data_IF_998606569951
#
_entry.id   IF_998606569951
#
_cell.length_a   1.000
_cell.length_b   1.000
_cell.length_c   1.000
_cell.angle_alpha   90.00
_cell.angle_beta   90.00
_cell.angle_gamma   90.00
#
_symmetry.space_group_name_H-M   'P 1'
#
loop_
_entity.id
_entity.type
_entity.pdbx_description
1 polymer ?
#
# COMPACT_ATOMS: atom_id res chain seq x y z
N UNK A 1 7.25 -32.89 -24.16
CA UNK A 1 7.17 -31.54 -24.24
C UNK A 1 6.71 -30.81 -22.40
N UNK A 2 7.90 -30.50 -22.65
CA UNK A 2 8.03 -29.47 -21.20
C UNK A 2 6.46 -28.67 -20.93
N UNK A 3 6.00 -28.28 -20.09
CA UNK A 3 4.48 -27.61 -20.06
C UNK A 3 4.39 -26.88 -18.13
N UNK A 4 3.47 -26.08 -18.08
CA UNK A 4 3.07 -25.78 -17.15
C UNK A 4 2.39 -27.01 -16.09
N UNK A 5 2.41 -28.10 -16.79
CA UNK A 5 1.82 -29.31 -15.99
C UNK A 5 2.30 -30.25 -15.93
N UNK A 6 3.72 -30.58 -16.63
CA UNK A 6 4.50 -31.49 -16.76
C UNK A 6 5.78 -31.19 -16.84
N UNK A 7 7.16 -31.70 -15.56
CA UNK A 7 8.06 -31.82 -15.82
C UNK A 7 8.76 -33.17 -16.70
N UNK A 8 10.09 -33.27 -17.67
CA UNK A 8 10.59 -33.83 -17.91
C UNK A 8 11.36 -34.42 -16.76
N UNK A 9 11.88 -35.74 -16.52
CA UNK A 9 12.47 -36.58 -15.70
C UNK A 9 14.34 -36.24 -16.06
N UNK A 10 14.82 -35.33 -16.84
CA UNK A 10 15.56 -35.11 -17.70
C UNK A 10 16.29 -34.00 -17.75
N UNK A 11 15.57 -33.02 -16.73
CA UNK A 11 16.21 -31.53 -17.03
C UNK A 11 15.64 -31.36 -15.32
N UNK A 12 16.37 -31.09 -14.57
CA UNK A 12 16.21 -30.64 -13.28
C UNK A 12 16.68 -29.00 -12.54
N UNK A 13 17.57 -28.77 -13.10
CA UNK A 13 17.78 -26.93 -12.67
C UNK A 13 17.67 -26.36 -14.30
N UNK A 14 17.60 -26.34 -15.51
CA UNK A 14 16.90 -25.68 -16.39
C UNK A 14 17.94 -24.77 -17.09
N UNK A 15 19.10 -24.97 -17.05
CA UNK A 15 20.35 -23.66 -17.07
C UNK A 15 21.47 -24.74 -18.09
N UNK A 16 20.69 -24.62 -19.23
CA UNK A 16 20.77 -25.78 -20.31
C UNK A 16 22.66 -25.40 -21.06
N UNK A 17 23.44 -25.35 -20.08
CA UNK A 17 24.92 -25.46 -20.07
C UNK A 17 25.74 -26.49 -19.43
N UNK A 18 25.63 -26.84 -18.22
CA UNK A 18 26.24 -27.47 -17.38
C UNK A 18 25.49 -28.12 -16.47
N UNK A 19 25.38 -29.44 -15.96
CA UNK A 19 24.38 -29.70 -14.67
C UNK A 19 25.42 -29.90 -13.92
N UNK A 20 25.24 -29.43 -12.73
CA UNK A 20 26.50 -29.80 -11.64
C UNK A 20 26.75 -31.14 -10.70
N UNK A 21 25.18 -32.35 -10.91
CA UNK A 21 25.36 -33.51 -10.57
C UNK A 21 26.00 -34.46 -11.31
N UNK A 22 26.05 -34.31 -12.83
CA UNK A 22 27.13 -35.16 -13.59
C UNK A 22 26.23 -35.94 -14.00
N UNK A 23 25.06 -35.33 -14.46
CA UNK A 23 23.83 -35.90 -15.56
C UNK A 23 24.42 -34.84 -17.38
N UNK A 24 23.99 -35.86 -18.42
CA UNK A 24 24.39 -35.39 -19.68
C UNK A 24 23.36 -34.21 -20.21
N UNK A 25 23.93 -32.25 -20.06
CA UNK A 25 23.45 -31.58 -20.40
C UNK A 25 22.09 -31.90 -21.56
N UNK A 26 21.22 -31.37 -21.16
CA UNK A 26 19.82 -31.13 -21.49
C UNK A 26 19.91 -31.48 -22.84
N UNK A 27 19.84 -32.79 -23.46
CA UNK A 27 19.89 -33.00 -24.91
C UNK A 27 18.66 -32.82 -25.12
N UNK A 28 18.75 -31.39 -26.38
CA UNK A 28 17.50 -31.03 -26.60
C UNK A 28 16.14 -30.90 -26.40
N UNK A 29 16.04 -30.67 -25.26
CA UNK A 29 14.84 -29.72 -24.59
C UNK A 29 14.69 -28.53 -24.76
N UNK A 30 13.52 -27.62 -26.04
CA UNK A 30 13.25 -26.52 -25.13
C UNK A 30 12.17 -26.45 -24.25
N UNK A 31 12.48 -25.09 -23.17
CA UNK A 31 11.29 -25.12 -22.72
C UNK A 31 10.14 -24.53 -23.62
N UNK A 32 8.72 -25.29 -23.07
CA UNK A 32 7.52 -24.63 -24.14
C UNK A 32 7.50 -23.02 -23.28
N UNK A 33 7.54 -23.14 -22.18
CA UNK A 33 7.64 -21.60 -21.11
C UNK A 33 8.77 -21.19 -20.77
N UNK A 34 9.15 -19.97 -20.72
CA UNK A 34 10.81 -19.49 -19.89
C UNK A 34 10.18 -20.13 -18.55
N UNK A 35 11.32 -20.93 -18.28
CA UNK A 35 11.77 -21.02 -16.91
C UNK A 35 12.47 -19.54 -16.34
N UNK A 36 12.21 -19.27 -15.45
CA UNK A 36 12.68 -17.56 -14.57
C UNK A 36 13.68 -18.35 -13.54
N UNK A 37 14.16 -17.40 -13.43
CA UNK A 37 15.47 -17.72 -11.99
C UNK A 37 15.15 -16.28 -11.38
N UNK A 38 15.00 -16.33 -10.43
CA UNK A 38 15.29 -14.96 -9.77
C UNK A 38 16.65 -15.17 -8.60
N UNK A 39 17.03 -13.78 -8.40
CA UNK A 39 18.05 -13.81 -7.74
C UNK A 39 17.67 -12.51 -6.45
N UNK A 40 17.79 -12.78 -5.08
CA UNK A 40 16.86 -11.93 -3.99
C UNK A 40 17.98 -11.54 -3.38
N UNK A 41 18.20 -10.54 -3.54
CA UNK A 41 19.36 -10.16 -2.01
C UNK A 41 18.84 -9.72 -0.95
N UNK A 42 18.95 -10.30 0.39
CA UNK A 42 18.83 -10.05 1.48
C UNK A 42 20.06 -9.40 2.16
N UNK A 43 19.74 -8.14 2.52
CA UNK A 43 20.66 -7.27 3.51
C UNK A 43 20.84 -7.81 5.04
N UNK A 44 21.99 -8.01 5.49
CA UNK A 44 22.37 -8.10 6.97
C UNK A 44 21.43 -6.35 7.96
N UNK A 45 21.43 -7.34 8.65
CA UNK A 45 20.20 -6.41 10.04
C UNK A 45 21.14 -5.09 10.37
N UNK A 46 22.50 -4.91 10.28
CA UNK A 46 23.37 -3.67 10.07
C UNK A 46 23.22 -2.82 8.52
N UNK A 47 22.59 -3.14 7.92
CA UNK A 47 22.76 -2.73 6.61
C UNK A 47 20.73 -1.87 6.10
N UNK A 48 19.75 -2.51 7.48
CA UNK A 48 18.85 -2.25 6.78
C UNK A 48 17.88 -2.60 8.20
N UNK A 49 18.13 -2.04 9.08
CA UNK A 49 17.68 -1.79 10.35
C UNK A 49 16.68 -2.54 11.06
N UNK A 50 17.61 -3.88 11.29
CA UNK A 50 17.10 -5.09 12.00
C UNK A 50 16.44 -6.17 11.04
N UNK A 51 17.37 -6.34 9.65
CA UNK A 51 17.30 -6.92 8.74
C UNK A 51 15.79 -7.59 8.56
N UNK A 52 14.46 -7.08 8.36
CA UNK A 52 13.01 -7.42 8.26
C UNK A 52 13.05 -7.34 7.00
N UNK A 53 12.85 -8.57 5.98
CA UNK A 53 12.01 -7.87 4.39
C UNK A 53 10.82 -8.67 4.27
N UNK A 54 9.99 -8.20 3.93
CA UNK A 54 8.12 -8.36 3.45
C UNK A 54 8.61 -8.92 1.34
N UNK A 55 8.41 -9.95 1.23
CA UNK A 55 8.91 -10.62 0.00
C UNK A 55 7.70 -11.87 -0.35
N UNK A 56 7.72 -11.63 -1.56
CA UNK A 56 7.04 -12.66 -2.39
C UNK A 56 7.54 -13.41 -3.38
N UNK A 57 7.25 -14.58 -3.48
CA UNK A 57 8.26 -15.53 -4.66
C UNK A 57 7.61 -15.60 -6.03
N UNK A 58 7.18 -14.39 -6.67
CA UNK A 58 6.44 -14.75 -8.01
C UNK A 58 7.03 -15.88 -8.87
N UNK A 59 8.08 -16.04 -9.14
CA UNK A 59 8.91 -17.00 -9.85
C UNK A 59 8.84 -18.87 -8.78
N UNK A 60 7.94 -19.70 -8.95
CA UNK A 60 8.31 -20.60 -7.51
C UNK A 60 8.10 -21.89 -8.50
N UNK A 61 8.80 -22.43 -8.27
CA UNK A 61 8.41 -24.18 -9.06
C UNK A 61 7.18 -24.96 -7.75
N UNK A 62 6.01 -24.73 -8.30
CA UNK A 62 5.20 -25.33 -7.17
C UNK A 62 4.38 -26.92 -8.11
N UNK A 63 5.70 -27.31 -9.78
CA UNK A 63 4.81 -28.25 -10.55
C UNK A 63 4.68 -29.92 -9.90
N UNK A 64 5.65 -29.92 -8.52
CA UNK A 64 5.61 -31.10 -7.96
C UNK A 64 5.04 -31.38 -6.70
N UNK A 65 3.82 -31.44 -6.91
CA UNK A 65 3.21 -31.59 -5.34
C UNK A 65 2.14 -33.56 -6.12
N UNK A 66 2.96 -34.22 -5.53
CA UNK A 66 2.74 -35.74 -5.77
C UNK A 66 2.78 -36.61 -4.43
N UNK A 67 1.92 -36.49 -4.00
CA UNK A 67 2.16 -37.68 -2.79
C UNK A 67 2.37 -39.05 -2.71
N UNK A 68 3.23 -39.75 -1.54
CA UNK A 68 3.19 -39.15 -0.69
C UNK A 68 4.98 -38.51 0.01
N UNK A 69 5.15 -38.52 -1.11
CA UNK A 69 7.21 -38.01 -0.53
C UNK A 69 8.34 -37.37 -1.32
N UNK A 70 7.32 -35.83 -1.47
CA UNK A 70 8.22 -34.64 -1.89
C UNK A 70 7.69 -33.68 -1.17
N UNK A 71 8.19 -33.40 -0.18
CA UNK A 71 7.71 -32.50 1.23
C UNK A 71 9.02 -31.13 0.52
N UNK A 72 8.38 -29.72 0.73
CA UNK A 72 9.22 -28.48 0.95
C UNK A 72 9.71 -27.84 -0.07
N UNK A 73 9.06 -27.30 -0.81
CA UNK A 73 9.34 -25.83 -2.01
C UNK A 73 10.26 -25.12 -1.11
N UNK A 74 9.49 -24.74 -0.15
CA UNK A 74 10.56 -24.15 1.36
C UNK A 74 11.69 -24.67 1.65
N UNK A 75 11.94 -25.99 1.60
CA UNK A 75 13.10 -26.34 1.60
C UNK A 75 14.55 -26.57 0.90
N UNK A 76 13.50 -26.37 -0.54
CA UNK A 76 14.79 -26.59 -1.77
C UNK A 76 15.14 -24.73 -1.56
N UNK A 77 13.65 -23.97 -1.41
CA UNK A 77 13.99 -22.37 -1.93
C UNK A 77 15.43 -21.76 -0.45
N UNK A 78 15.13 -22.40 0.57
CA UNK A 78 15.45 -21.71 1.84
C UNK A 78 17.05 -22.31 1.79
N UNK A 79 17.50 -23.37 0.86
CA UNK A 79 18.61 -24.54 1.22
C UNK A 79 19.65 -23.61 0.97
N UNK A 80 19.99 -22.66 0.69
CA UNK A 80 21.19 -21.97 0.27
C UNK A 80 21.39 -21.14 1.63
N UNK A 81 20.35 -20.52 2.49
CA UNK A 81 20.57 -19.99 3.90
C UNK A 81 20.34 -21.07 4.83
N UNK A 82 19.66 -21.98 4.43
CA UNK A 82 19.90 -22.95 5.64
C UNK A 82 21.01 -23.98 5.45
N UNK A 83 21.97 -23.98 4.74
CA UNK A 83 23.17 -25.41 4.83
C UNK A 83 23.89 -24.90 5.14
N UNK A 84 24.83 -25.24 5.63
CA UNK A 84 26.63 -24.90 6.48
C UNK A 84 27.58 -24.77 4.95
N UNK A 85 28.14 -23.36 5.47
CA UNK A 85 28.34 -22.83 6.76
C UNK A 85 27.64 -21.49 7.29
N UNK A 86 27.06 -21.72 6.92
CA UNK A 86 25.46 -20.28 6.60
C UNK A 86 24.41 -20.64 7.36
N UNK A 87 24.79 -21.48 9.08
CA UNK A 87 22.60 -21.91 9.24
C UNK A 87 22.56 -21.06 9.92
N UNK A 88 22.73 -19.83 10.17
CA UNK A 88 22.61 -18.65 11.18
C UNK A 88 21.65 -17.49 10.27
N UNK A 89 22.21 -17.35 9.08
CA UNK A 89 21.70 -16.17 7.77
C UNK A 89 20.32 -15.71 8.01
N UNK A 90 19.53 -16.76 8.20
CA UNK A 90 18.14 -16.60 8.50
C UNK A 90 17.48 -16.51 10.00
N UNK A 91 17.11 -15.92 10.73
CA UNK A 91 16.10 -16.18 12.13
C UNK A 91 14.85 -16.51 11.67
N UNK A 92 13.70 -16.26 11.20
CA UNK A 92 12.50 -16.44 11.38
C UNK A 92 11.98 -16.16 9.66
N UNK A 93 11.28 -16.63 9.09
CA UNK A 93 9.98 -16.67 8.44
C UNK A 93 8.71 -16.37 8.79
N UNK A 94 7.64 -15.56 8.87
CA UNK A 94 6.58 -15.23 9.05
C UNK A 94 5.59 -15.40 7.90
N UNK A 95 4.51 -15.67 7.94
CA UNK A 95 3.32 -16.44 6.80
C UNK A 95 2.13 -15.98 8.12
N UNK A 96 1.10 -15.47 6.87
CA UNK A 96 -0.21 -15.17 7.90
C UNK A 96 -0.41 -16.24 8.83
N UNK A 97 -0.47 -17.59 8.66
CA UNK A 97 -0.92 -19.10 9.19
C UNK A 97 0.03 -19.29 9.86
N UNK A 98 1.53 -19.09 9.61
CA UNK A 98 2.56 -20.06 9.94
C UNK A 98 3.58 -19.16 10.42
N UNK A 99 4.31 -19.77 11.13
CA UNK A 99 5.63 -19.62 11.45
C UNK A 99 7.37 -20.59 11.85
N UNK A 100 8.31 -19.76 10.91
CA UNK A 100 9.01 -21.13 10.64
C UNK A 100 10.43 -19.88 11.10
N UNK A 101 11.19 -20.95 12.14
CA UNK A 101 12.20 -20.16 13.18
C UNK A 101 12.97 -21.42 13.51
N UNK A 102 14.41 -21.06 14.08
CA UNK A 102 15.89 -21.33 13.64
C UNK A 102 15.76 -21.79 15.15
N UNK A 103 15.96 -22.80 15.79
CA UNK A 103 16.61 -23.50 16.99
C UNK A 103 17.92 -24.32 17.00
N UNK A 104 18.86 -23.60 17.00
CA UNK A 104 20.25 -24.64 17.10
C UNK A 104 19.96 -26.07 17.52
N UNK A 105 20.19 -27.09 17.11
CA UNK A 105 20.96 -27.06 15.78
C UNK A 105 19.57 -27.13 14.70
N UNK A 106 18.42 -26.97 14.61
CA UNK A 106 17.30 -27.36 13.97
C UNK A 106 16.07 -26.31 13.96
N UNK A 107 15.46 -26.42 12.31
CA UNK A 107 14.33 -25.66 11.92
C UNK A 107 13.49 -26.21 12.83
N UNK A 108 12.41 -25.17 13.25
CA UNK A 108 11.08 -26.09 13.87
C UNK A 108 9.79 -25.33 12.91
N UNK A 109 8.71 -26.31 12.61
CA UNK A 109 7.74 -26.35 11.94
C UNK A 109 8.25 -26.25 10.64
N UNK A 110 9.06 -27.01 10.32
CA UNK A 110 9.62 -27.64 9.06
C UNK A 110 8.43 -28.34 8.60
N UNK A 111 7.88 -28.17 6.96
CA UNK A 111 6.96 -28.94 6.45
C UNK A 111 5.96 -27.88 5.53
N UNK A 112 6.08 -26.61 5.50
CA UNK A 112 5.19 -25.67 5.28
C UNK A 112 4.90 -25.13 3.48
N UNK A 113 3.92 -25.63 2.41
CA UNK A 113 4.44 -25.08 1.60
C UNK A 113 4.62 -23.37 1.26
N UNK A 114 5.40 -23.06 0.35
CA UNK A 114 5.40 -21.57 -0.08
C UNK A 114 4.84 -21.88 -1.62
N UNK A 115 3.87 -20.35 -1.81
CA UNK A 115 2.88 -20.52 -2.90
C UNK A 115 3.50 -18.92 -3.67
N UNK A 116 3.61 -18.76 -4.88
CA UNK A 116 3.84 -17.66 -5.69
C UNK A 116 3.31 -16.92 -5.19
N UNK A 117 1.78 -16.40 -4.76
CA UNK A 117 1.14 -15.67 -4.14
C UNK A 117 0.57 -15.35 -3.40
N UNK A 118 1.89 -15.75 -2.33
CA UNK A 118 1.87 -15.46 -0.95
C UNK A 118 2.73 -14.01 -0.91
N UNK A 119 2.51 -13.67 0.44
CA UNK A 119 3.08 -13.04 0.97
C UNK A 119 4.05 -13.49 2.53
N UNK A 120 5.93 -13.40 2.41
CA UNK A 120 6.06 -13.78 3.96
C UNK A 120 7.25 -12.52 4.53
N UNK A 121 7.49 -12.39 5.53
CA UNK A 121 8.33 -11.30 6.48
C UNK A 121 9.45 -12.55 6.81
N UNK A 122 10.34 -12.03 6.58
CA UNK A 122 11.94 -12.59 6.56
C UNK A 122 12.25 -11.78 7.30
N UNK A 123 13.07 -12.16 8.74
CA UNK A 123 14.20 -11.63 9.61
C UNK A 123 15.23 -12.78 9.04
N UNK A 124 16.47 -11.53 9.04
CA UNK A 124 17.25 -12.28 8.53
C UNK A 124 18.46 -11.69 9.84
N UNK A 125 19.76 -12.91 10.07
CA UNK A 125 21.06 -12.64 11.12
C UNK A 125 22.14 -11.65 10.20
N UNK A 126 22.12 -12.58 8.98
CA UNK A 126 23.30 -11.99 8.00
C UNK A 126 22.88 -11.82 6.66
N UNK A 127 23.60 -10.70 5.38
CA UNK A 127 23.31 -11.10 4.45
C UNK A 127 23.37 -12.45 3.70
N UNK A 128 22.32 -12.36 3.06
CA UNK A 128 22.20 -13.46 1.93
C UNK A 128 21.56 -13.75 0.60
N UNK A 129 21.79 -14.25 -0.15
CA UNK A 129 21.22 -14.51 -1.42
C UNK A 129 20.70 -15.28 -1.72
N UNK A 130 19.60 -15.66 -2.18
CA UNK A 130 18.92 -16.44 -2.79
C UNK A 130 18.27 -16.52 -4.11
N UNK A 131 18.43 -17.69 -4.44
CA UNK A 131 18.26 -18.71 -6.30
C UNK A 131 16.90 -18.99 -6.32
N UNK A 132 15.73 -18.38 -6.52
CA UNK A 132 14.23 -18.68 -7.02
C UNK A 132 14.34 -19.20 -8.35
N UNK A 133 14.15 -20.49 -8.26
CA UNK A 133 13.78 -20.88 -9.98
C UNK A 133 12.61 -21.77 -10.15
N UNK A 134 11.57 -21.32 -10.78
CA UNK A 134 11.00 -21.68 -11.07
C UNK A 134 10.04 -20.83 -12.44
N UNK A 135 8.73 -21.52 -12.64
CA UNK A 135 7.50 -20.46 -13.24
C UNK A 135 7.21 -19.55 -12.51
N UNK A 136 7.31 -18.05 -13.41
CA UNK A 136 6.61 -16.81 -13.47
C UNK A 136 5.59 -17.46 -13.26
N UNK A 137 4.45 -16.53 -12.26
CA UNK A 137 3.27 -17.13 -12.17
C UNK A 137 2.26 -16.07 -13.41
N UNK A 138 1.61 -16.58 -13.30
CA UNK A 138 0.75 -15.80 -14.74
C UNK A 138 0.27 -14.47 -14.57
N UNK A 139 -0.03 -13.90 -14.96
CA UNK A 139 -0.06 -12.40 -14.85
C UNK A 139 -1.89 -12.17 -14.75
N UNK A 140 -2.12 -12.98 -15.35
CA UNK A 140 -3.97 -12.97 -14.97
C UNK A 140 -4.08 -13.98 -14.50
N UNK A 141 -3.48 -14.50 -13.17
CA UNK A 141 -3.61 -15.42 -12.07
C UNK A 141 -4.63 -14.32 -10.86
N UNK A 142 -5.41 -15.28 -10.19
CA UNK A 142 -6.56 -14.63 -9.99
C UNK A 142 -6.71 -15.47 -8.07
N UNK A 143 -7.09 -14.76 -7.16
CA UNK A 143 -7.22 -15.16 -5.59
C UNK A 143 -8.17 -14.14 -5.39
N UNK A 144 -8.48 -15.58 -4.27
CA UNK A 144 -9.38 -14.89 -3.19
C UNK A 144 -8.78 -14.32 -2.14
N UNK A 145 -9.42 -13.15 -1.34
CA UNK A 145 -9.26 -11.52 -0.72
C UNK A 145 -10.74 -12.31 0.00
N UNK A 146 -10.21 -12.47 1.42
CA UNK A 146 -10.82 -12.80 2.45
C UNK A 146 -11.84 -11.25 3.05
N UNK A 147 -12.86 -10.99 3.54
CA UNK A 147 -13.98 -9.69 4.24
C UNK A 147 -13.90 -9.54 5.64
N UNK A 148 -13.97 -8.87 5.94
CA UNK A 148 -15.14 -8.40 7.42
C UNK A 148 -13.25 -8.14 7.78
N UNK A 149 -12.64 -7.11 7.13
CA UNK A 149 -11.26 -6.81 7.48
C UNK A 149 -10.37 -7.82 8.04
N UNK A 150 -10.55 -9.31 7.65
CA UNK A 150 -9.16 -10.18 7.81
C UNK A 150 -8.01 -9.65 7.17
N UNK A 151 -6.43 -9.84 7.51
CA UNK A 151 -5.67 -9.79 6.77
C UNK A 151 -5.37 -10.46 5.46
N UNK A 152 -5.17 -10.01 4.41
CA UNK A 152 -4.85 -10.65 3.41
C UNK A 152 -3.21 -10.77 2.84
N UNK A 153 -2.08 -11.69 3.29
CA UNK A 153 -0.78 -11.20 2.80
C UNK A 153 -0.32 -11.91 1.35
N UNK A 154 -0.45 -10.56 0.94
CA UNK A 154 -0.44 -11.19 -0.99
C UNK A 154 0.54 -10.59 -1.72
N UNK A 155 1.68 -11.11 -2.24
CA UNK A 155 2.57 -11.29 -3.22
C UNK A 155 2.20 -10.43 -4.62
N UNK A 156 3.12 -9.13 -4.75
CA UNK A 156 2.72 -8.80 -6.02
C UNK A 156 3.52 -9.74 -7.25
N UNK A 157 2.93 -10.43 -8.01
CA UNK A 157 3.98 -10.83 -9.20
C UNK A 157 3.90 -10.24 -11.25
N UNK A 158 3.45 -9.08 -11.29
CA UNK A 158 3.49 -8.16 -12.37
C UNK A 158 5.04 -7.90 -12.65
N UNK A 159 5.19 -7.99 -13.63
CA UNK A 159 6.99 -7.75 -13.79
C UNK A 159 7.30 -6.49 -13.76
N UNK A 160 6.39 -5.45 -14.52
CA UNK A 160 6.76 -4.20 -14.25
C UNK A 160 6.15 -3.32 -12.83
N UNK A 161 6.92 -2.45 -12.64
CA UNK A 161 6.64 -1.47 -11.41
C UNK A 161 5.60 -0.15 -11.95
N UNK A 162 4.83 -0.06 -11.00
CA UNK A 162 3.94 0.93 -11.00
C UNK A 162 3.57 1.33 -9.75
N UNK A 163 2.71 1.95 -10.00
CA UNK A 163 1.82 3.06 -8.81
C UNK A 163 0.76 2.11 -8.17
N UNK A 164 0.99 2.29 -6.90
CA UNK A 164 -0.37 1.21 -6.02
C UNK A 164 -1.76 1.94 -6.58
N UNK A 165 -2.05 3.07 -6.84
CA UNK A 165 -3.39 3.51 -7.53
C UNK A 165 -3.83 2.54 -8.68
N UNK A 166 -2.35 2.16 -9.39
CA UNK A 166 -2.54 1.88 -10.58
C UNK A 166 -2.75 0.32 -11.03
N UNK A 167 -1.86 -0.25 -9.79
CA UNK A 167 -1.91 -1.66 -9.18
C UNK A 167 -3.40 -2.12 -9.03
N UNK A 168 -4.40 -1.45 -8.27
CA UNK A 168 -5.31 -1.79 -7.73
C UNK A 168 -6.48 -0.70 -8.10
N UNK A 169 -6.16 -0.47 -9.38
CA UNK A 169 -6.80 0.79 -9.84
C UNK A 169 -8.89 0.20 -9.81
N UNK A 170 -9.15 -0.84 -10.45
CA UNK A 170 -10.06 -1.73 -10.27
C UNK A 170 -10.79 -1.47 -9.02
N UNK A 171 -10.21 -1.24 -7.77
CA UNK A 171 -10.47 -1.80 -6.76
C UNK A 171 -10.11 -0.81 -6.04
N UNK A 172 -9.67 0.79 -6.60
CA UNK A 172 -8.94 1.74 -5.47
C UNK A 172 -10.80 3.40 -5.74
N UNK A 173 -11.36 2.53 -6.20
CA UNK A 173 -12.74 3.65 -6.16
C UNK A 173 -13.59 2.97 -5.14
N UNK A 174 -13.69 1.93 -4.81
CA UNK A 174 -14.73 0.88 -4.43
C UNK A 174 -14.50 0.95 -2.85
N UNK A 175 -14.87 0.90 -1.91
CA UNK A 175 -15.00 0.37 -0.90
C UNK A 175 -15.10 -0.95 -0.14
N UNK A 176 -14.30 -1.67 -1.34
CA UNK A 176 -13.97 -3.26 -0.93
C UNK A 176 -12.33 -3.57 -0.41
N UNK A 177 -11.63 -2.53 -0.46
CA UNK A 177 -10.23 -2.22 0.11
C UNK A 177 -10.25 -1.26 0.89
N UNK A 178 -10.22 -1.22 2.16
CA UNK A 178 -9.68 -0.09 3.03
C UNK A 178 -8.32 -0.38 3.58
N UNK A 179 -7.62 -1.34 3.40
CA UNK A 179 -5.85 -1.02 3.97
C UNK A 179 -5.47 -1.86 2.83
N UNK A 180 -4.18 -1.05 3.12
CA UNK A 180 -3.18 -2.05 2.16
C UNK A 180 -2.01 -1.11 3.27
N UNK A 181 -1.00 -2.45 3.85
CA UNK A 181 0.06 -1.99 4.17
C UNK A 181 1.19 -2.57 4.19
N UNK A 182 2.35 -1.73 3.31
CA UNK A 182 3.64 -2.15 2.96
C UNK A 182 4.52 -2.32 3.93
N UNK A 183 5.78 -2.61 4.13
CA UNK A 183 6.86 -2.69 4.60
C UNK A 183 7.23 -0.94 5.34
N UNK A 184 7.06 -0.46 4.00
CA UNK A 184 8.13 0.55 4.01
C UNK A 184 6.58 2.22 4.00
N UNK A 185 5.54 1.96 3.68
CA UNK A 185 4.28 2.54 3.79
C UNK A 185 3.12 1.71 3.94
N UNK A 186 1.88 3.12 4.23
CA UNK A 186 0.52 1.80 4.54
C UNK A 186 -0.48 2.81 3.53
N UNK A 187 -1.10 2.94 2.63
CA UNK A 187 -2.57 3.31 2.58
C UNK A 187 -3.76 2.94 3.01
N UNK A 188 -4.69 3.73 3.11
CA UNK A 188 -6.28 3.03 3.98
C UNK A 188 -7.37 4.42 3.22
N UNK A 189 -7.92 3.88 2.98
CA UNK A 189 -9.12 4.63 2.55
C UNK A 189 -10.36 4.96 3.70
N UNK A 190 -10.48 6.20 3.84
CA UNK A 190 -11.74 7.17 4.62
C UNK A 190 -12.13 8.06 3.85
N UNK A 191 -13.10 7.74 2.84
CA UNK A 191 -14.01 8.78 1.93
C UNK A 191 -13.01 8.55 0.97
N UNK A 192 -11.72 8.78 1.17
CA UNK A 192 -11.03 8.67 -0.45
C UNK A 192 -9.47 8.04 0.27
N UNK A 193 -8.60 7.43 -0.77
CA UNK A 193 -7.27 6.69 -0.13
C UNK A 193 -6.66 8.38 0.40
N UNK A 194 -6.24 7.81 1.63
CA UNK A 194 -4.97 8.76 2.35
C UNK A 194 -3.55 7.60 2.05
N UNK A 195 -2.66 7.94 1.41
CA UNK A 195 -1.57 7.90 1.21
C UNK A 195 -0.54 8.70 1.64
N UNK A 196 0.78 7.88 2.27
CA UNK A 196 1.71 9.14 1.67
C UNK A 196 2.23 9.89 0.83
N UNK A 197 2.08 11.07 0.77
CA UNK A 197 2.93 11.83 -0.30
C UNK A 197 4.07 12.80 -0.01
N UNK A 198 5.48 11.80 0.02
CA UNK A 198 6.71 12.41 0.52
C UNK A 198 6.95 13.70 -0.20
N UNK A 199 7.67 14.43 0.42
CA UNK A 199 7.66 15.77 -0.05
C UNK A 199 8.14 16.18 -1.62
N UNK A 200 7.22 16.00 -2.65
CA UNK A 200 7.24 15.72 -4.06
C UNK A 200 7.75 14.55 -5.10
N UNK A 201 7.79 13.31 -3.83
CA UNK A 201 7.58 11.97 -4.75
C UNK A 201 6.70 11.67 -5.04
N UNK A 202 6.62 10.83 -6.16
CA UNK A 202 5.31 10.10 -6.89
C UNK A 202 5.02 9.48 -6.10
N UNK A 203 3.80 8.76 -6.32
CA UNK A 203 2.97 7.70 -5.31
C UNK A 203 3.29 6.73 -5.13
N UNK A 204 3.69 5.97 -3.97
CA UNK A 204 4.32 4.91 -3.34
C UNK A 204 3.97 3.59 -4.62
N UNK A 205 4.81 2.74 -5.05
CA UNK A 205 5.04 2.06 -5.85
C UNK A 205 4.88 0.59 -5.20
N UNK A 206 4.32 -0.58 -6.60
CA UNK A 206 4.13 -1.95 -6.18
C UNK A 206 5.65 -2.30 -7.14
N UNK A 207 6.48 -3.29 -6.72
CA UNK A 207 6.99 -3.93 -7.70
C UNK A 207 7.55 -5.59 -7.94
N UNK A 208 7.62 -6.01 -8.77
CA UNK A 208 7.84 -7.63 -8.64
C UNK A 208 8.48 -7.85 -7.40
N UNK A 209 7.89 -9.01 -6.77
CA UNK A 209 8.54 -10.03 -5.49
C UNK A 209 8.16 -8.91 -4.34
N UNK A 210 7.64 -7.56 -4.54
CA UNK A 210 6.72 -7.33 -3.13
C UNK A 210 6.06 -7.63 -2.46
N UNK A 211 5.37 -7.38 -1.20
CA UNK A 211 4.49 -8.33 -0.25
C UNK A 211 3.38 -6.98 0.54
N UNK A 212 2.10 -7.00 0.45
CA UNK A 212 1.21 -6.54 0.93
C UNK A 212 0.50 -7.02 1.82
N UNK A 213 -0.11 -6.37 2.99
CA UNK A 213 -1.15 -7.11 3.49
C UNK A 213 -2.37 -5.91 3.48
N UNK A 214 -3.24 -6.73 2.77
CA UNK A 214 -4.65 -5.92 1.94
C UNK A 214 -5.75 -6.46 3.01
N UNK A 215 -6.68 -5.53 3.59
CA UNK A 215 -7.76 -5.40 4.45
C UNK A 215 -8.74 -5.32 3.23
N UNK A 216 -10.14 -6.44 3.43
CA UNK A 216 -11.03 -5.98 2.57
C UNK A 216 -12.82 -6.12 4.00
N UNK A 217 -13.25 -4.61 2.99
CA UNK A 217 -14.54 -5.03 3.92
C UNK A 217 -15.37 -6.09 3.49
N UNK A 218 -15.67 -6.48 2.44
CA UNK A 218 -15.78 -7.48 1.92
C UNK A 218 -15.20 -8.64 0.89
N UNK A 219 -15.37 -9.61 1.08
CA UNK A 219 -14.73 -11.03 -0.03
C UNK A 219 -14.83 -10.79 -1.33
N UNK A 220 -13.23 -10.90 -1.93
CA UNK A 220 -13.45 -10.60 -3.63
C UNK A 220 -12.83 -11.92 -3.80
N UNK A 221 -13.68 -12.54 -4.60
CA UNK A 221 -13.43 -13.99 -4.66
C UNK A 221 -12.48 -14.22 -6.59
N UNK A 222 -11.94 -12.80 -6.93
CA UNK A 222 -11.56 -12.56 -7.87
C UNK A 222 -10.46 -11.63 -8.56
N UNK A 223 -9.75 -10.94 -6.82
CA UNK A 223 -8.97 -10.41 -7.08
C UNK A 223 -7.28 -10.64 -7.73
N UNK A 224 -6.79 -9.77 -8.99
CA UNK A 224 -5.83 -10.04 -9.33
C UNK A 224 -5.15 -8.74 -9.74
N UNK A 225 -3.70 -8.68 -9.98
CA UNK A 225 -3.33 -7.39 -10.09
C UNK A 225 -3.87 -6.78 -11.55
N UNK A 226 -3.61 -4.91 -11.66
CA UNK A 226 -3.78 -4.39 -12.58
C UNK A 226 -2.79 -4.25 -13.61
N UNK A 227 -2.36 -4.54 -14.89
CA UNK A 227 -1.13 -3.98 -15.73
C UNK A 227 -1.81 -2.55 -16.05
N UNK A 228 -1.73 -1.35 -15.46
CA UNK A 228 -2.28 -0.38 -16.34
C UNK A 228 -1.37 -0.03 -17.36
N UNK A 229 -0.71 -0.41 -17.61
CA UNK A 229 0.45 -0.13 -19.11
C UNK A 229 0.94 1.12 -18.46
N UNK A 230 0.97 1.93 -17.46
CA UNK A 230 1.83 3.02 -16.71
C UNK A 230 2.68 2.32 -15.85
N UNK A 231 4.19 2.52 -16.53
CA UNK A 231 5.42 1.57 -15.08
C UNK A 231 6.25 2.65 -14.69
N UNK A 232 6.81 2.46 -13.68
CA UNK A 232 7.78 3.50 -13.24
C UNK A 232 9.05 3.40 -12.46
N UNK A 233 9.87 4.14 -12.14
CA UNK A 233 10.43 3.46 -10.88
C UNK A 233 10.27 3.10 -9.91
N UNK A 234 10.90 2.14 -9.07
CA UNK A 234 10.08 2.01 -7.67
C UNK A 234 10.69 3.24 -6.38
N UNK A 235 9.76 3.43 -6.02
CA UNK A 235 9.83 4.78 -5.25
C UNK A 235 11.01 4.83 -4.43
N UNK A 236 11.50 5.33 -3.78
CA UNK A 236 12.49 5.38 -2.58
C UNK A 236 12.73 6.20 -1.84
N UNK A 237 12.50 5.68 -0.16
CA UNK A 237 11.97 6.06 0.63
C UNK A 237 13.43 7.02 1.49
N UNK A 238 13.13 8.39 1.90
CA UNK A 238 14.78 8.62 2.76
C UNK A 238 14.37 8.35 4.03
N UNK A 239 15.86 8.10 3.98
CA UNK A 239 15.76 7.31 5.84
C UNK A 239 16.64 8.52 6.76
N UNK A 240 15.52 8.40 7.90
CA UNK A 240 16.11 9.49 8.70
C UNK A 240 17.88 9.28 9.58
N UNK A 241 17.89 9.89 9.45
CA UNK A 241 19.63 10.22 10.02
C UNK A 241 19.83 10.44 11.83
N UNK A 242 19.17 11.95 12.01
CA UNK A 242 18.94 11.99 12.81
C UNK A 242 18.40 10.88 14.20
N UNK A 243 17.23 10.38 13.84
CA UNK A 243 16.57 9.75 14.88
C UNK A 243 16.80 8.41 14.09
N UNK A 244 17.43 7.11 15.39
CA UNK A 244 17.81 5.95 15.05
C UNK A 244 16.96 4.67 15.97
N UNK A 245 16.05 3.85 15.09
CA UNK A 245 15.35 2.97 15.87
C UNK A 245 15.70 1.29 15.09
N UNK A 246 14.99 0.36 15.69
CA UNK A 246 14.85 -1.09 15.10
C UNK A 246 13.91 -0.83 14.61
N UNK A 247 13.44 -1.51 13.53
CA UNK A 247 12.43 -2.47 12.64
C UNK A 247 12.33 -3.64 13.34
N UNK A 248 11.13 -3.87 13.20
CA UNK A 248 10.12 -5.46 14.06
C UNK A 248 9.57 -5.64 12.56
N UNK A 249 8.75 -6.81 13.00
CA UNK A 249 7.59 -7.48 11.82
C UNK A 249 6.73 -6.65 11.48
N UNK A 250 6.54 -5.99 12.55
CA UNK A 250 5.01 -5.06 12.38
C UNK A 250 5.30 -3.67 12.97
N UNK A 251 4.47 -2.57 12.22
CA UNK A 251 4.44 -2.01 12.37
C UNK A 251 3.00 -0.54 12.94
N UNK A 252 3.04 0.00 14.14
CA UNK A 252 1.73 1.17 13.97
C UNK A 252 1.72 2.51 13.28
N UNK A 253 0.97 2.67 12.22
CA UNK A 253 1.30 3.52 11.26
C UNK A 253 0.95 4.69 12.03
N UNK A 254 1.79 5.86 11.94
CA UNK A 254 1.76 7.51 12.40
C UNK A 254 1.60 8.27 11.96
N UNK A 255 0.20 8.54 11.39
CA UNK A 255 -0.30 10.14 10.16
C UNK A 255 0.10 11.12 10.92
N UNK A 256 1.25 12.16 10.77
CA UNK A 256 1.57 13.35 11.15
C UNK A 256 1.37 14.71 10.20
N UNK A 257 0.59 15.26 10.40
CA UNK A 257 -0.28 16.48 9.59
C UNK A 257 0.60 18.25 10.44
N UNK A 258 1.41 18.39 9.63
CA UNK A 258 1.95 19.88 9.97
C UNK A 258 1.75 21.00 9.04
N UNK A 259 2.28 22.05 9.74
CA UNK A 259 1.83 23.26 9.26
C UNK A 259 2.65 23.36 7.85
N UNK A 260 2.70 24.02 6.99
CA UNK A 260 3.51 24.42 6.01
C UNK A 260 4.50 25.50 5.85
N UNK A 261 4.13 26.38 7.00
CA UNK A 261 5.19 27.28 7.72
C UNK A 261 6.12 26.86 8.40
N UNK A 262 6.12 25.58 8.79
CA UNK A 262 6.92 25.26 10.02
C UNK A 262 7.18 23.66 9.74
N UNK A 263 8.22 23.20 8.68
CA UNK A 263 8.44 22.05 8.52
C UNK A 263 9.36 21.33 9.11
N UNK A 264 9.91 20.19 10.27
CA UNK A 264 10.58 20.11 10.57
C UNK A 264 11.32 19.21 9.28
N UNK A 265 12.68 18.76 9.81
CA UNK A 265 13.71 17.91 8.15
C UNK A 265 13.16 16.42 9.11
N UNK A 266 13.52 16.03 10.39
CA UNK A 266 12.82 14.84 10.57
C UNK A 266 11.91 15.06 12.10
N UNK A 267 10.80 13.39 11.78
CA UNK A 267 10.23 13.40 13.20
C UNK A 267 10.50 11.87 14.11
N UNK A 268 10.86 12.30 15.15
CA UNK A 268 11.01 10.79 15.69
C UNK A 268 9.73 10.61 17.05
N UNK A 269 9.75 8.89 17.34
CA UNK A 269 8.38 8.53 17.93
C UNK A 269 8.64 8.03 19.19
N UNK A 270 8.59 8.38 20.51
CA UNK A 270 9.19 7.82 21.45
C UNK A 270 8.23 7.20 22.03
N UNK A 271 8.27 6.32 23.13
CA UNK A 271 8.00 5.52 24.21
C UNK A 271 9.19 5.27 25.82
N UNK A 272 8.60 6.29 26.35
CA UNK A 272 10.32 6.52 27.94
C UNK A 272 10.86 6.38 26.97
N UNK A 273 11.34 7.65 26.18
CA UNK A 273 12.95 8.43 25.40
C UNK A 273 13.40 6.77 24.68
N UNK A 274 12.82 5.68 23.92
CA UNK A 274 13.46 4.87 23.11
C UNK A 274 12.36 5.61 22.01
N UNK A 275 13.05 5.55 20.70
CA UNK A 275 12.96 5.81 19.70
C UNK A 275 12.26 4.27 19.18
N UNK A 276 10.98 4.36 18.52
CA UNK A 276 9.90 3.42 18.03
C UNK A 276 9.89 3.48 16.39
N UNK A 277 10.19 4.70 16.07
CA UNK A 277 10.31 5.06 14.58
C UNK A 277 10.47 6.68 13.92
N UNK A 278 11.01 6.67 13.35
CA UNK A 278 11.59 8.15 12.75
C UNK A 278 11.29 8.22 11.07
N UNK A 279 10.95 9.51 10.57
CA UNK A 279 10.57 9.80 8.84
C UNK A 279 11.40 11.14 8.52
N UNK A 280 12.10 10.99 7.65
CA UNK A 280 12.28 11.91 6.89
C UNK A 280 11.24 13.25 6.68
N UNK A 281 10.80 14.24 6.75
CA UNK A 281 9.53 14.98 6.95
C UNK A 281 9.66 15.54 5.10
N UNK A 282 8.92 15.26 4.58
CA UNK A 282 9.01 16.34 2.61
C UNK A 282 7.97 17.25 2.59
N UNK A 283 6.38 16.56 3.23
CA UNK A 283 5.57 17.28 2.96
C UNK A 283 4.96 17.56 4.11
N UNK A 284 3.83 18.15 4.41
CA UNK A 284 2.84 18.89 5.33
C UNK A 284 1.87 17.44 5.80
N UNK A 285 1.87 16.02 5.04
CA UNK A 285 1.08 14.96 5.45
C UNK A 285 2.34 14.01 5.38
N UNK A 286 3.20 13.25 7.21
CA UNK A 286 4.23 12.51 6.54
C UNK A 286 3.71 10.86 7.64
N UNK A 287 4.23 9.81 7.53
CA UNK A 287 3.82 8.84 8.22
C UNK A 287 5.33 7.95 8.87
N UNK A 288 4.79 8.24 10.19
CA UNK A 288 6.12 7.39 10.63
C UNK A 288 5.48 5.73 11.30
N UNK A 289 6.28 4.80 10.75
CA UNK A 289 6.48 3.08 11.15
C UNK A 289 6.73 3.20 12.53
N UNK A 290 5.61 3.07 13.70
CA UNK A 290 5.94 3.07 14.83
C UNK A 290 6.03 1.26 14.96
N UNK A 291 7.27 1.02 15.75
CA UNK A 291 7.48 -0.27 16.37
C UNK A 291 7.49 -0.83 17.51
N UNK A 292 6.07 -1.00 18.19
CA UNK A 292 5.63 -1.24 19.45
C UNK A 292 5.74 -2.20 20.28
N UNK A 293 6.10 -3.61 19.67
CA UNK A 293 5.90 -4.64 20.00
C UNK A 293 7.57 -4.92 21.06
N UNK A 294 8.67 -4.43 20.87
CA UNK A 294 9.59 -4.33 21.68
C UNK A 294 9.91 -3.37 23.32
N UNK A 295 8.72 -2.20 23.11
CA UNK A 295 8.34 -1.41 23.84
C UNK A 295 7.52 -1.75 25.36
N UNK A 296 7.98 -1.49 26.41
CA UNK A 296 6.66 -1.79 27.52
C UNK A 296 5.27 -0.58 27.18
N UNK A 297 4.19 -0.74 27.58
CA UNK A 297 3.24 0.15 27.63
C UNK A 297 3.28 1.70 28.26
N UNK A 298 3.14 2.38 27.11
CA UNK A 298 3.39 4.10 27.31
C UNK A 298 3.14 4.68 26.63
N UNK A 299 2.93 5.86 27.00
CA UNK A 299 2.51 6.62 25.91
C UNK A 299 3.42 7.55 24.77
N UNK A 300 2.45 7.51 23.56
CA UNK A 300 3.64 8.05 22.67
C UNK A 300 3.81 9.33 22.26
N UNK A 301 4.96 9.73 22.43
CA UNK A 301 5.63 11.30 22.50
C UNK A 301 6.68 11.18 21.03
N UNK A 302 6.17 12.88 20.69
CA UNK A 302 6.93 12.75 19.55
C UNK A 302 8.12 13.81 19.68
N UNK A 303 9.23 13.49 18.90
CA UNK A 303 10.60 14.84 18.51
C UNK A 303 10.81 15.28 17.00
N UNK A 304 10.53 16.73 17.08
CA UNK A 304 10.65 17.32 16.03
C UNK A 304 12.01 17.88 15.60
N UNK A 305 12.92 17.55 14.58
CA UNK A 305 14.52 18.05 14.46
C UNK A 305 14.17 19.08 13.41
N UNK A 306 14.76 20.32 13.74
CA UNK A 306 14.69 21.10 12.36
C UNK A 306 16.27 21.28 12.12
N UNK A 307 17.04 20.66 12.28
CA UNK A 307 18.28 20.54 11.79
C UNK A 307 19.11 21.49 12.66
N UNK A 308 20.33 22.88 12.03
CA UNK A 308 20.86 23.63 12.68
C UNK A 308 20.21 24.86 12.91
N UNK A 309 19.23 24.58 13.39
CA UNK A 309 18.02 26.07 13.11
C UNK A 309 17.83 26.66 14.92
N UNK A 310 17.54 25.78 15.70
CA UNK A 310 17.24 25.91 17.09
C UNK A 310 16.65 24.88 18.00
N UNK A 311 16.47 25.04 18.74
CA UNK A 311 15.95 23.37 20.06
C UNK A 311 15.22 23.07 18.91
N UNK A 312 15.28 21.43 19.11
CA UNK A 312 14.40 20.44 19.18
C UNK A 312 12.82 20.88 19.75
N UNK A 313 11.68 20.35 19.25
CA UNK A 313 10.63 20.35 19.60
C UNK A 313 10.20 19.37 20.39
N UNK A 314 9.88 18.88 21.57
CA UNK A 314 9.63 17.82 22.51
C UNK A 314 7.63 17.89 22.37
N UNK A 315 6.78 17.39 21.77
CA UNK A 315 5.60 17.40 21.95
C UNK A 315 5.30 15.68 22.97
N UNK A 316 4.71 16.41 24.08
CA UNK A 316 4.50 14.83 24.75
C UNK A 316 2.95 15.17 24.76
N UNK A 317 2.07 15.60 24.23
CA UNK A 317 1.00 15.77 24.36
C UNK A 317 -0.07 16.76 22.78
N UNK A 318 -0.69 15.77 22.04
CA UNK A 318 -1.25 16.09 20.75
C UNK A 318 -2.83 15.98 20.61
N UNK A 319 -3.60 15.95 19.54
CA UNK A 319 -4.81 15.45 19.31
C UNK A 319 -4.32 14.13 18.33
N UNK A 320 -5.13 13.41 18.78
CA UNK A 320 -5.16 12.37 17.67
C UNK A 320 -6.31 11.75 16.90
N UNK A 321 -6.88 10.88 15.86
CA UNK A 321 -8.26 9.91 15.89
C UNK A 321 -7.77 8.96 15.03
N UNK A 322 -8.25 7.87 15.70
CA UNK A 322 -8.59 6.81 15.18
C UNK A 322 -8.99 6.13 13.32
N UNK A 323 -8.36 5.36 12.50
CA UNK A 323 -8.84 5.56 11.25
C UNK A 323 -9.96 4.63 11.35
N UNK A 324 -10.72 3.79 12.74
CA UNK A 324 -12.07 3.34 12.62
C UNK A 324 -12.87 3.86 13.00
N UNK A 325 -12.31 5.55 14.32
CA UNK A 325 -13.44 6.59 14.44
C UNK A 325 -13.04 7.82 14.92
N UNK A 326 -13.32 7.96 13.08
CA UNK A 326 -12.42 9.40 13.02
C UNK A 326 -13.22 10.76 13.72
N UNK A 327 -14.19 10.17 14.19
CA UNK A 327 -15.01 11.38 15.10
C UNK A 327 -14.94 11.56 16.68
N UNK A 328 -13.73 10.63 17.45
CA UNK A 328 -13.35 10.40 18.88
C UNK A 328 -11.70 10.96 18.68
N UNK A 329 -11.94 12.13 19.18
CA UNK A 329 -10.65 12.90 19.76
C UNK A 329 -9.83 12.38 20.76
N UNK A 330 -8.56 12.26 21.13
CA UNK A 330 -8.24 11.51 21.87
C UNK A 330 -6.48 12.53 22.07
N UNK A 331 -6.48 12.86 23.34
CA UNK A 331 -5.03 13.51 23.66
C UNK A 331 -3.68 13.82 23.68
N UNK A 332 -3.43 12.16 23.56
CA UNK A 332 -2.38 10.90 23.32
C UNK A 332 -2.79 9.60 23.02
N UNK A 333 -1.63 8.87 22.23
CA UNK A 333 -1.61 7.89 21.89
C UNK A 333 -0.91 6.76 22.91
N UNK A 334 -1.46 6.41 23.23
CA UNK A 334 -0.52 4.64 24.45
C UNK A 334 -0.63 3.46 23.01
N UNK A 335 0.70 3.02 23.65
CA UNK A 335 1.04 1.55 22.21
C UNK A 335 0.24 0.91 22.67
N UNK A 336 -0.19 0.23 23.74
CA UNK A 336 -1.80 -0.34 24.12
C UNK A 336 -2.91 -0.23 23.19
N UNK A 337 -3.01 1.17 22.89
CA UNK A 337 -4.66 1.53 21.83
C UNK A 337 -4.44 0.60 20.31
N UNK A 338 -5.31 0.31 20.31
CA UNK A 338 -5.48 -0.54 18.81
C UNK A 338 -6.40 0.66 17.75
N UNK A 339 -5.53 0.27 16.54
CA UNK A 339 -5.91 1.08 15.42
C UNK A 339 -5.50 0.15 14.22
N UNK A 340 -5.66 0.34 13.55
CA UNK A 340 -4.83 -0.02 12.22
C UNK A 340 -4.25 1.26 11.72
N UNK A 341 -4.72 2.59 11.88
CA UNK A 341 -3.64 4.06 11.39
C UNK A 341 -4.01 5.03 12.60
N UNK A 342 -3.19 5.67 12.82
CA UNK A 342 -3.52 6.87 13.59
C UNK A 342 -3.20 8.11 13.29
N UNK A 343 -3.88 9.57 13.16
CA UNK A 343 -3.53 10.71 12.69
C UNK A 343 -3.02 11.25 13.85
N UNK A 344 -2.35 12.28 14.08
CA UNK A 344 -2.11 13.64 14.94
C UNK A 344 -1.92 14.47 14.21
N UNK A 345 -2.65 15.55 14.42
CA UNK A 345 -2.92 16.80 13.91
C UNK A 345 -1.73 18.13 15.04
N UNK A 346 -0.51 18.47 14.41
CA UNK A 346 0.70 19.27 14.50
C UNK A 346 0.31 20.70 14.36
N UNK A 347 -0.66 21.20 13.38
CA UNK A 347 -1.15 22.13 12.87
C UNK A 347 -1.45 23.37 13.99
N UNK A 348 -0.61 24.68 13.93
CA UNK A 348 -1.26 25.46 15.08
C UNK A 348 -2.33 26.01 14.92
N UNK A 349 -3.25 26.13 15.92
CA UNK A 349 -4.18 26.95 16.08
C UNK A 349 -5.88 25.82 15.47
N UNK A 350 -5.87 24.69 15.15
CA UNK A 350 -6.59 23.68 14.61
C UNK A 350 -6.93 22.82 15.80
N UNK A 351 -7.52 22.61 16.56
CA UNK A 351 -8.20 22.07 17.82
C UNK A 351 -8.69 20.45 16.82
N UNK A 352 -9.17 21.43 16.11
CA UNK A 352 -10.03 20.22 15.01
C UNK A 352 -9.08 19.13 13.83
N UNK A 353 -8.88 17.85 14.30
CA UNK A 353 -8.45 16.71 13.45
C UNK A 353 -9.16 17.36 11.89
N UNK A 354 -8.87 17.48 11.13
CA UNK A 354 -9.29 17.53 9.39
C UNK A 354 -10.40 17.04 9.41
N UNK A 355 -11.77 17.69 9.35
CA UNK A 355 -13.20 16.61 9.08
C UNK A 355 -12.95 16.08 7.57
N UNK A 356 -13.34 15.44 8.21
CA UNK A 356 -12.88 13.66 6.96
C UNK A 356 -14.12 14.07 5.77
N UNK A 357 -13.38 15.29 4.68
CA UNK A 357 -14.33 15.88 3.65
C UNK A 357 -13.83 14.84 2.81
N UNK A 358 -14.93 13.77 2.55
CA UNK A 358 -15.45 13.09 1.37
C UNK A 358 -15.33 13.80 -0.07
N UNK A 359 -14.74 13.44 -0.91
CA UNK A 359 -15.07 14.26 -2.54
C UNK A 359 -16.78 13.86 -2.93
N UNK A 360 -17.36 14.60 -2.70
CA UNK A 360 -18.36 14.15 -2.86
C UNK A 360 -19.40 15.41 -3.67
N UNK A 361 -20.51 14.77 -4.29
CA UNK A 361 -21.13 15.62 -5.03
C UNK A 361 -22.82 15.23 -4.91
N UNK A 362 -23.87 15.86 -5.07
CA UNK A 362 -25.09 15.89 -4.51
C UNK A 362 -25.95 17.01 -5.14
N UNK A 363 -26.97 16.89 -5.61
CA UNK A 363 -27.92 17.88 -6.06
C UNK A 363 -29.83 17.90 -5.10
N UNK A 364 -29.94 18.85 -5.27
CA UNK A 364 -31.82 18.71 -4.28
C UNK A 364 -31.87 20.51 -4.41
N UNK A 365 -33.52 20.47 -5.04
CA UNK A 365 -34.25 19.22 -5.12
C UNK A 365 -33.75 18.27 -6.96
N UNK A 366 -34.18 17.08 -6.48
CA UNK A 366 -34.11 16.53 -7.78
C UNK A 366 -35.50 15.29 -8.22
N UNK A 367 -36.29 15.61 -9.02
CA UNK A 367 -36.54 16.39 -9.90
C UNK A 367 -36.60 17.75 -9.48
N UNK A 368 -36.02 18.80 -10.46
CA UNK A 368 -36.16 20.30 -10.05
C UNK A 368 -36.94 21.04 -11.02
N UNK A 369 -37.47 22.38 -10.37
CA UNK A 369 -37.96 23.27 -11.36
C UNK A 369 -38.01 24.61 -10.72
N UNK A 370 -37.13 25.68 -11.56
CA UNK A 370 -36.06 25.35 -12.45
C UNK A 370 -34.63 25.38 -12.29
N UNK A 371 -34.90 25.08 -10.55
CA UNK A 371 -33.92 25.66 -9.49
C UNK A 371 -33.11 24.16 -8.90
N UNK A 372 -32.01 24.09 -9.31
CA UNK A 372 -31.72 22.92 -7.89
C UNK A 372 -30.19 23.79 -7.21
N UNK A 373 -29.99 23.43 -6.12
CA UNK A 373 -28.61 23.65 -5.64
C UNK A 373 -27.57 22.24 -6.05
N UNK A 374 -26.59 22.21 -6.45
CA UNK A 374 -25.33 21.30 -6.33
C UNK A 374 -24.77 21.63 -5.25
N UNK A 375 -24.67 20.63 -4.09
CA UNK A 375 -24.05 20.95 -2.85
C UNK A 375 -22.81 19.55 -3.17
N UNK A 376 -21.30 20.50 -2.99
CA UNK A 376 -20.41 19.09 -3.24
C UNK A 376 -19.34 19.68 -2.32
N UNK A 377 -18.29 18.65 -1.98
CA UNK A 377 -17.24 19.08 -0.84
C UNK A 377 -15.91 18.20 -1.45
N UNK A 378 -15.45 19.49 -1.40
CA UNK A 378 -13.40 19.15 -1.24
C UNK A 378 -12.59 18.62 -0.56
N UNK A 379 -12.04 17.36 -0.85
CA UNK A 379 -11.34 17.16 0.53
C UNK A 379 -9.73 17.96 0.54
N UNK A 380 -9.15 18.89 -0.74
CA UNK A 380 -8.21 19.68 -0.77
C UNK A 380 -8.48 20.47 -1.86
N UNK A 381 -7.38 21.47 -1.20
CA UNK A 381 -7.27 22.64 -2.21
C UNK A 381 -7.13 22.17 -3.65
N UNK A 382 -7.64 22.83 -4.46
CA UNK A 382 -6.88 22.70 -5.92
C UNK A 382 -8.43 23.55 -6.89
N UNK A 383 -7.85 23.20 -8.25
CA UNK A 383 -8.73 23.81 -9.40
C UNK A 383 -9.55 22.55 -9.66
N UNK A 384 -11.01 22.84 -9.35
CA UNK A 384 -12.36 22.78 -10.19
C UNK A 384 -13.04 23.00 -10.78
N UNK A 385 -13.14 22.27 -11.54
CA UNK A 385 -14.73 22.83 -12.46
C UNK A 385 -16.02 21.93 -11.93
N UNK A 386 -16.87 22.42 -12.46
CA UNK A 386 -18.46 21.71 -12.24
C UNK A 386 -19.36 22.42 -13.32
N UNK A 387 -19.36 21.64 -14.43
CA UNK A 387 -20.22 21.79 -16.00
C UNK A 387 -21.21 20.91 -16.02
N UNK A 388 -22.51 21.08 -16.46
CA UNK A 388 -23.55 20.88 -16.54
C UNK A 388 -23.24 20.53 -18.55
N UNK A 389 -23.68 19.41 -18.80
CA UNK A 389 -23.92 18.56 -19.94
C UNK A 389 -25.64 18.19 -20.21
N UNK A 390 -25.98 17.81 -21.33
CA UNK A 390 -27.03 17.22 -21.77
C UNK A 390 -26.95 15.74 -21.70
N UNK A 391 -27.82 15.38 -22.41
CA UNK A 391 -28.02 13.69 -22.81
C UNK A 391 -26.73 13.44 -24.45
N UNK A 392 -26.57 14.48 -25.11
CA UNK A 392 -25.50 14.30 -25.86
C UNK A 392 -24.25 14.70 -25.64
N UNK A 393 -23.66 14.64 -24.86
CA UNK A 393 -22.67 15.00 -23.99
C UNK A 393 -22.34 16.24 -24.01
N UNK A 394 -22.97 17.35 -24.79
CA UNK A 394 -22.84 18.76 -25.48
C UNK A 394 -22.53 19.53 -23.55
N UNK A 395 -21.57 20.34 -23.76
CA UNK A 395 -21.70 21.49 -22.36
C UNK A 395 -22.83 22.49 -22.69
N UNK A 396 -23.85 22.20 -21.60
CA UNK A 396 -24.51 23.38 -21.39
C UNK A 396 -24.46 24.30 -20.57
N UNK A 397 -23.85 24.66 -19.63
CA UNK A 397 -23.96 25.22 -18.50
C UNK A 397 -21.80 24.95 -18.22
N UNK A 398 -21.25 26.10 -17.53
CA UNK A 398 -19.98 25.75 -16.86
C UNK A 398 -20.34 27.17 -15.41
N UNK A 399 -20.41 25.97 -14.30
CA UNK A 399 -20.86 26.53 -13.08
C UNK A 399 -19.66 26.96 -12.26
N UNK A 400 -18.55 26.32 -12.42
CA UNK A 400 -17.59 26.86 -12.19
C UNK A 400 -16.21 26.46 -12.69
N UNK A 401 -15.05 27.26 -12.66
CA UNK A 401 -13.88 26.75 -13.41
C UNK A 401 -12.78 27.75 -12.62
N UNK A 402 -12.11 26.83 -11.45
CA UNK A 402 -11.43 27.84 -10.69
C UNK A 402 -10.92 27.10 -9.53
N UNK A 403 -9.66 27.50 -8.70
CA UNK A 403 -8.81 27.05 -7.61
C UNK A 403 -10.29 27.36 -6.14
N UNK A 404 -10.22 26.43 -5.71
CA UNK A 404 -10.68 26.68 -4.57
C UNK A 404 -10.19 25.30 -3.61
N UNK A 405 -10.50 26.29 -1.96
CA UNK A 405 -9.27 25.55 -0.60
C UNK A 405 -10.22 24.24 -1.03
N UNK A 406 -9.93 23.68 0.57
CA UNK A 406 -11.10 22.60 1.32
C UNK A 406 -11.66 22.93 1.71
N UNK A 407 -12.76 21.86 1.99
CA UNK A 407 -14.18 22.49 2.08
C UNK A 407 -15.59 22.18 1.42
N UNK A 408 -16.70 22.47 2.12
CA UNK A 408 -17.98 22.35 1.78
C UNK A 408 -18.67 23.48 0.68
N UNK A 409 -19.40 23.31 -0.62
CA UNK A 409 -19.79 24.25 -1.18
C UNK A 409 -21.11 24.00 -1.96
N UNK A 410 -22.40 25.22 -1.82
CA UNK A 410 -23.18 24.84 -3.05
C UNK A 410 -23.45 26.11 -4.28
N UNK A 411 -23.55 25.17 -5.57
CA UNK A 411 -23.73 26.00 -6.52
C UNK A 411 -24.86 25.64 -6.99
N UNK A 412 -26.07 27.06 -6.66
CA UNK A 412 -27.53 27.03 -7.56
C UNK A 412 -26.97 26.76 -9.35
N UNK A 413 -27.94 25.47 -9.64
CA UNK A 413 -28.00 26.23 -11.41
C UNK A 413 -30.14 26.55 -11.19
N UNK A 414 -30.39 27.14 -12.26
CA UNK A 414 -31.36 27.26 -12.88
C UNK A 414 -31.95 27.73 -13.92
N UNK A 415 -31.78 26.53 -14.48
CA UNK A 415 -31.62 26.17 -15.99
C UNK A 415 -31.69 26.70 -17.00
N UNK A 416 -30.45 27.25 -16.89
CA UNK A 416 -30.32 28.66 -18.29
C UNK A 416 -28.74 28.18 -18.47
N UNK A 417 -28.71 27.65 -19.83
CA UNK A 417 -27.17 27.53 -20.58
C UNK A 417 -26.74 28.73 -20.21
N UNK A 418 -25.18 28.83 -21.09
CA UNK A 418 -24.01 29.81 -20.91
C UNK A 418 -24.37 30.93 -22.08
N UNK A 419 -25.42 30.97 -23.13
CA UNK A 419 -26.27 32.22 -23.24
C UNK A 419 -27.05 32.84 -22.41
N UNK A 420 -27.49 31.99 -21.24
CA UNK A 420 -28.63 32.81 -20.25
C UNK A 420 -29.72 32.41 -20.60
N UNK A 421 -30.11 31.47 -21.23
CA UNK A 421 -31.38 30.77 -22.37
C UNK A 421 -32.06 29.65 -21.24
N UNK A 422 -33.08 29.95 -21.58
CA UNK A 422 -33.58 28.64 -20.86
C UNK A 422 -33.94 27.33 -21.23
N UNK A 423 -33.52 26.08 -20.79
CA UNK A 423 -33.19 25.01 -21.15
C UNK A 423 -34.53 24.31 -21.12
N UNK A 424 -34.51 22.74 -21.93
CA UNK A 424 -36.02 22.40 -21.81
C UNK A 424 -35.91 21.51 -20.87
N UNK A 425 -37.45 21.12 -20.24
CA UNK A 425 -37.58 19.91 -19.74
C UNK A 425 -36.53 18.58 -20.41
N UNK A 426 -36.09 17.79 -19.36
CA UNK A 426 -35.12 16.41 -19.61
C UNK A 426 -33.90 16.20 -18.76
N UNK A 427 -33.37 14.94 -19.02
CA UNK A 427 -32.27 14.38 -18.26
C UNK A 427 -31.08 15.63 -18.81
N UNK A 428 -30.64 16.06 -17.71
CA UNK A 428 -29.11 16.58 -17.54
C UNK A 428 -27.79 15.81 -16.86
N UNK A 429 -26.60 16.45 -17.08
CA UNK A 429 -26.02 15.56 -16.39
C UNK A 429 -24.69 16.89 -15.49
N UNK A 430 -24.49 17.00 -14.08
CA UNK A 430 -23.45 17.44 -13.90
C UNK A 430 -22.05 16.93 -13.78
N UNK A 431 -20.64 17.64 -13.84
CA UNK A 431 -19.67 16.67 -13.95
C UNK A 431 -18.83 18.19 -13.04
N UNK A 432 -18.07 17.38 -11.98
CA UNK A 432 -17.85 18.05 -10.64
C UNK A 432 -15.87 16.95 -11.26
N UNK A 433 -15.08 18.18 -11.35
CA UNK A 433 -13.85 17.20 -12.04
C UNK A 433 -12.86 18.42 -11.15
N UNK A 434 -11.83 17.96 -10.29
CA UNK A 434 -10.24 18.01 -9.70
C UNK A 434 -9.57 17.67 -10.72
N UNK A 435 -8.31 17.80 -9.94
CA UNK A 435 -6.69 17.24 -10.80
C UNK A 435 -7.12 15.76 -10.35
N UNK A 436 -7.37 15.16 -9.90
CA UNK A 436 -7.50 13.40 -9.38
C UNK A 436 -8.60 13.37 -9.59
N UNK A 437 -10.01 13.58 -9.14
CA UNK A 437 -11.11 13.16 -9.27
C UNK A 437 -12.15 13.67 -9.96
N UNK A 438 -13.25 12.80 -10.54
CA UNK A 438 -14.44 13.14 -10.94
C UNK A 438 -15.57 12.87 -10.58
N UNK A 439 -16.48 13.03 -10.28
CA UNK A 439 -18.23 12.91 -9.97
C UNK A 439 -19.21 12.87 -11.22
N UNK A 440 -19.62 12.81 -11.75
CA UNK A 440 -20.89 12.58 -12.70
C UNK A 440 -21.95 12.14 -12.21
N UNK A 441 -23.01 13.17 -12.14
CA UNK A 441 -24.34 12.26 -11.59
C UNK A 441 -25.94 13.55 -12.93
N UNK A 442 -26.69 12.47 -12.38
CA UNK A 442 -27.85 12.31 -13.58
C UNK A 442 -28.56 13.56 -12.36
N UNK A 443 -29.34 14.45 -13.12
CA UNK A 443 -30.53 15.43 -12.68
C UNK A 443 -31.49 15.27 -13.90
N UNK A 444 -32.96 15.63 -13.45
CA UNK A 444 -34.22 15.87 -14.48
C UNK A 444 -34.85 16.55 -13.98
N UNK A 445 -34.91 17.64 -14.94
CA UNK A 445 -34.71 19.17 -14.93
C UNK A 445 -36.88 18.97 -15.34
N UNK A 446 -37.72 19.23 -14.82
CA UNK A 446 -39.36 19.33 -14.73
C UNK A 446 -39.63 21.16 -15.17
N UNK A 447 -40.23 21.32 -16.17
CA UNK A 447 -41.18 22.43 -16.32
C UNK A 447 -42.19 22.58 -15.90
#
# INVERSE_FOLDING_TARGET
LWNSTSKSPCIDIGNGSNDPDGTPADIGACPAINHKYDIIELPSPEEDNNGWKWLSFPALDNVYSNPPYDPDVAHYLLADIMATPYPAALDSVLAQEYKIYYNMPNWLNEFEQFYSIQGFKFHMNEAATLEVPGFKEQDNTSIVLTGNNDENWVGYWLEETQHVSDAFSDYWSGSNINFIHHQEWTAFYLGRWRIMLYGGCDEPTLSYGDMVIVKCNTTINDFGWIDSGIHVDKTVFAKPEYFTFEEQADYTVLYIELDSSNMPQEIGAFVDGVCIGAVVVGDTLTQINAYTTSVPPGDIELELYYGNRSENKHISSYNCVTSTNPGIVMKQLNTEDKDDAWFINLREGSDMIPEIIEFSASNYPNPFNPTTTISYSLPLEGRVSLNIYNVKGQLVRQLIDGSQSEGYYEVVWNGKDNNEKNVSSGIYFYKLSTKDETIMKKMLMLK
#
